data_IF_921368791806
#
_entry.id   IF_921368791806
#
_cell.length_a   1.000
_cell.length_b   1.000
_cell.length_c   1.000
_cell.angle_alpha   90.00
_cell.angle_beta   90.00
_cell.angle_gamma   90.00
#
_symmetry.space_group_name_H-M   'P 1'
#
loop_
_entity.id
_entity.type
_entity.pdbx_description
1 polymer ?
#
# COMPACT_ATOMS: atom_id res chain seq x y z
N UNK A 1 -13.64 -32.63 14.42
CA UNK A 1 -14.62 -32.52 13.07
C UNK A 1 -14.85 -31.34 12.69
N UNK A 2 -13.49 -30.46 12.21
CA UNK A 2 -14.10 -29.65 11.56
C UNK A 2 -13.26 -29.06 10.30
N UNK A 3 -12.27 -30.44 9.59
CA UNK A 3 -11.42 -30.10 8.87
C UNK A 3 -11.13 -31.13 7.45
N UNK A 4 -12.78 -30.52 6.93
CA UNK A 4 -13.11 -30.42 5.42
C UNK A 4 -14.50 -29.79 5.11
N UNK A 5 -14.29 -28.99 4.80
CA UNK A 5 -15.62 -27.56 4.42
C UNK A 5 -15.04 -27.04 3.30
N UNK A 6 -14.52 -27.73 2.35
CA UNK A 6 -14.26 -27.10 1.21
C UNK A 6 -15.33 -26.87 0.38
N UNK A 7 -15.41 -25.59 0.13
CA UNK A 7 -16.93 -25.06 -0.41
C UNK A 7 -17.42 -25.72 -2.30
N UNK A 8 -18.26 -26.32 -2.49
CA UNK A 8 -18.54 -27.11 -3.73
C UNK A 8 -17.97 -26.29 -4.79
N UNK A 9 -17.70 -26.21 -5.63
CA UNK A 9 -16.88 -25.75 -7.02
C UNK A 9 -18.26 -24.66 -7.56
N UNK A 10 -19.71 -25.40 -7.63
CA UNK A 10 -20.45 -24.45 -7.75
C UNK A 10 -21.38 -23.26 -7.06
N UNK A 11 -21.06 -23.15 -6.18
CA UNK A 11 -21.60 -21.66 -5.09
C UNK A 11 -21.23 -20.82 -5.45
N UNK A 12 -22.25 -19.61 -5.77
CA UNK A 12 -22.26 -18.33 -6.46
C UNK A 12 -21.61 -17.91 -5.29
N UNK A 13 -20.69 -16.88 -5.15
CA UNK A 13 -20.06 -15.79 -4.37
C UNK A 13 -21.19 -14.69 -3.84
N UNK A 14 -21.16 -14.03 -2.35
CA UNK A 14 -22.10 -13.50 -2.57
C UNK A 14 -21.06 -12.29 -1.27
N UNK A 15 -21.86 -11.03 -1.03
CA UNK A 15 -20.96 -9.94 -0.26
C UNK A 15 -21.11 -10.14 0.77
N UNK A 16 -20.31 -10.20 1.94
CA UNK A 16 -20.49 -10.23 2.98
C UNK A 16 -21.03 -9.18 3.95
N UNK A 17 -22.54 -10.09 4.27
CA UNK A 17 -23.25 -9.04 4.88
C UNK A 17 -23.00 -7.80 6.52
N UNK A 18 -22.01 -8.72 7.32
CA UNK A 18 -21.47 -8.30 8.94
C UNK A 18 -20.24 -7.92 8.49
N UNK A 19 -19.87 -7.59 7.37
CA UNK A 19 -18.42 -7.00 7.78
C UNK A 19 -17.21 -7.59 7.76
N UNK A 20 -16.00 -7.79 7.82
CA UNK A 20 -15.05 -8.53 7.87
C UNK A 20 -14.13 -8.62 9.08
N UNK A 21 -14.19 -9.83 9.97
CA UNK A 21 -13.23 -10.27 10.92
C UNK A 21 -11.66 -10.75 10.99
N UNK A 22 -11.18 -10.57 11.31
CA UNK A 22 -9.68 -10.68 11.15
C UNK A 22 -9.08 -11.41 11.69
N UNK A 23 -8.80 -13.39 11.45
CA UNK A 23 -8.34 -13.95 12.98
C UNK A 23 -6.28 -13.38 12.99
N UNK A 24 -6.20 -12.45 14.07
CA UNK A 24 -4.59 -12.30 14.06
C UNK A 24 -3.90 -13.31 14.87
N UNK A 25 -4.05 -15.01 14.89
CA UNK A 25 -3.38 -15.89 15.23
C UNK A 25 -2.00 -15.90 14.74
N UNK A 26 -1.77 -15.84 13.28
CA UNK A 26 -0.37 -16.01 12.60
C UNK A 26 0.25 -14.40 12.90
N UNK A 27 -0.14 -13.40 12.87
CA UNK A 27 -0.04 -11.99 12.47
C UNK A 27 -0.70 -11.33 13.43
N UNK A 28 -0.05 -11.13 14.50
CA UNK A 28 -0.56 -10.08 15.99
C UNK A 28 -0.68 -8.73 15.85
N UNK A 29 -0.88 -8.17 14.25
CA UNK A 29 -1.15 -6.83 14.28
C UNK A 29 -2.08 -6.66 13.25
N UNK A 30 -2.99 -5.66 13.20
CA UNK A 30 -3.79 -5.25 12.11
C UNK A 30 -3.22 -4.58 11.08
N UNK A 31 -3.10 -4.86 9.46
CA UNK A 31 -2.40 -4.76 8.52
C UNK A 31 -3.72 -3.17 7.88
N UNK A 32 -2.73 -2.55 7.13
CA UNK A 32 -3.86 -1.56 6.23
C UNK A 32 -5.00 -2.35 5.59
N UNK A 33 -4.84 -3.55 5.48
CA UNK A 33 -5.52 -4.28 4.50
C UNK A 33 -6.59 -4.83 5.08
N UNK A 34 -6.38 -5.28 6.42
CA UNK A 34 -7.31 -5.55 7.67
C UNK A 34 -8.36 -4.58 8.41
N UNK A 35 -7.74 -3.52 8.25
CA UNK A 35 -8.07 -2.24 9.21
C UNK A 35 -9.26 -2.14 8.58
N UNK A 36 -8.85 -1.73 7.09
CA UNK A 36 -9.62 -1.23 6.05
C UNK A 36 -10.82 -2.29 5.28
N UNK A 37 -10.48 -3.45 5.59
CA UNK A 37 -11.54 -4.54 5.19
C UNK A 37 -11.15 -4.55 3.53
N UNK A 38 -9.78 -4.27 2.47
CA UNK A 38 -9.91 -4.50 1.10
C UNK A 38 -9.32 -5.62 0.63
N UNK A 39 -10.70 -6.58 1.08
CA UNK A 39 -10.80 -8.14 0.37
C UNK A 39 -12.01 -7.96 -0.45
N UNK A 40 -11.94 -9.19 -1.08
CA UNK A 40 -12.92 -9.47 -2.33
C UNK A 40 -13.16 -8.37 -3.27
N UNK A 41 -14.09 -7.45 -2.94
CA UNK A 41 -14.99 -6.74 -4.14
C UNK A 41 -13.52 -5.67 -4.11
N UNK A 42 -13.18 -5.42 -3.18
CA UNK A 42 -12.10 -4.07 -2.75
C UNK A 42 -10.34 -4.62 -2.30
N UNK A 43 -10.03 -6.25 -2.96
CA UNK A 43 -8.84 -6.38 -3.19
C UNK A 43 -8.50 -6.07 -3.93
N UNK A 44 -8.82 -5.26 -5.43
CA UNK A 44 -8.32 -4.16 -6.23
C UNK A 44 -7.24 -2.99 -5.42
N UNK A 45 -7.50 -2.17 -4.07
CA UNK A 45 -6.75 -1.56 -3.92
C UNK A 45 -5.32 -1.89 -3.40
N UNK A 46 -5.16 -3.04 -2.63
CA UNK A 46 -3.81 -2.98 -2.77
C UNK A 46 -2.99 -3.23 -3.93
N UNK A 47 -3.17 -3.93 -4.86
CA UNK A 47 -2.06 -3.87 -6.29
C UNK A 47 -2.64 -2.54 -6.80
N UNK A 48 -3.41 -1.51 -6.66
CA UNK A 48 -3.36 -0.27 -7.05
C UNK A 48 -2.45 0.59 -6.08
N UNK A 49 -2.22 0.52 -5.02
CA UNK A 49 -1.35 1.28 -4.18
C UNK A 49 0.14 0.67 -4.38
N UNK A 50 0.33 -0.36 -5.18
CA UNK A 50 1.77 -0.79 -5.72
C UNK A 50 1.89 -0.10 -6.84
N UNK A 51 0.71 -0.33 -7.53
CA UNK A 51 0.87 0.13 -8.84
C UNK A 51 1.74 1.94 -8.90
N UNK A 52 0.99 2.60 -8.02
CA UNK A 52 1.10 4.02 -7.76
C UNK A 52 3.11 4.18 -7.36
N UNK A 53 3.05 2.76 -6.47
CA UNK A 53 4.19 3.32 -5.87
C UNK A 53 5.24 3.31 -7.06
N UNK A 54 5.19 2.02 -7.76
CA UNK A 54 5.57 2.26 -8.70
C UNK A 54 6.04 3.45 -9.89
N UNK A 55 5.16 4.10 -9.88
CA UNK A 55 4.75 5.19 -10.83
C UNK A 55 5.45 6.04 -10.56
N UNK A 56 5.60 6.67 -8.42
CA UNK A 56 6.25 7.44 -8.10
C UNK A 56 7.68 7.16 -8.22
N UNK A 57 8.18 6.07 -7.93
CA UNK A 57 9.27 5.46 -8.37
C UNK A 57 10.47 6.00 -9.81
N UNK A 58 9.34 5.69 -10.68
CA UNK A 58 9.87 5.98 -12.07
C UNK A 58 10.08 7.58 -12.32
N UNK A 59 9.14 8.46 -11.63
CA UNK A 59 9.08 9.67 -11.58
C UNK A 59 10.47 10.19 -10.95
N UNK A 60 10.67 9.70 -9.15
CA UNK A 60 11.91 10.24 -8.27
C UNK A 60 12.86 9.74 -9.21
N UNK A 61 13.35 8.47 -9.91
CA UNK A 61 14.72 8.46 -10.92
C UNK A 61 15.12 8.93 -11.35
N UNK A 62 13.82 9.98 -12.30
CA UNK A 62 14.32 11.32 -13.34
C UNK A 62 14.56 12.09 -12.49
N UNK A 63 13.74 12.90 -11.74
CA UNK A 63 13.74 13.61 -10.69
C UNK A 63 15.37 13.47 -9.79
N UNK A 64 15.38 12.50 -8.84
CA UNK A 64 16.47 12.46 -8.32
C UNK A 64 17.83 12.41 -8.97
N UNK A 65 17.57 11.29 -10.09
CA UNK A 65 18.32 11.39 -11.19
C UNK A 65 19.10 12.71 -11.65
N UNK A 66 18.62 13.51 -12.35
CA UNK A 66 18.90 14.83 -13.06
C UNK A 66 19.22 15.82 -11.91
N UNK A 67 19.01 15.62 -10.56
CA UNK A 67 19.17 16.39 -9.19
C UNK A 67 20.87 15.85 -8.82
N UNK A 68 20.89 13.99 -9.46
CA UNK A 68 21.87 13.81 -8.71
C UNK A 68 22.99 14.35 -9.33
N UNK A 69 23.28 14.72 -11.07
CA UNK A 69 23.91 15.34 -11.92
C UNK A 69 24.19 16.86 -12.03
N UNK A 70 23.31 17.82 -11.36
CA UNK A 70 23.64 19.13 -11.42
C UNK A 70 23.99 19.47 -9.97
N UNK A 71 23.13 19.02 -8.87
CA UNK A 71 23.42 19.40 -7.49
C UNK A 71 24.43 18.79 -6.55
N UNK A 72 24.91 17.22 -7.26
CA UNK A 72 25.78 16.43 -6.83
C UNK A 72 24.92 15.30 -6.07
N UNK A 73 25.57 14.56 -5.79
CA UNK A 73 24.57 12.85 -4.97
C UNK A 73 23.79 13.28 -3.66
N UNK A 74 24.86 13.86 -2.88
CA UNK A 74 24.49 13.76 -1.58
C UNK A 74 23.45 14.61 -1.48
N UNK A 75 23.08 15.56 -1.94
CA UNK A 75 21.15 16.56 -2.14
C UNK A 75 20.73 16.13 -2.11
N UNK A 76 20.61 15.09 -3.40
CA UNK A 76 19.90 13.97 -3.85
C UNK A 76 19.38 13.14 -3.09
N UNK A 77 20.23 12.31 -2.17
CA UNK A 77 20.38 11.45 -1.20
C UNK A 77 19.43 11.61 -0.11
N UNK A 78 20.18 13.20 0.37
CA UNK A 78 19.07 13.60 1.43
C UNK A 78 17.99 13.74 1.21
N UNK A 79 17.58 14.12 0.08
CA UNK A 79 16.29 14.82 -0.46
C UNK A 79 15.10 13.72 -0.37
N UNK A 80 15.61 12.61 -1.15
CA UNK A 80 15.19 11.47 -1.14
C UNK A 80 14.64 10.49 -0.21
N UNK A 81 15.69 10.73 0.94
CA UNK A 81 15.22 9.85 2.72
C UNK A 81 14.26 10.84 3.27
N UNK A 82 14.36 12.17 2.89
CA UNK A 82 12.84 13.36 3.94
C UNK A 82 11.91 13.02 3.14
N UNK A 83 11.77 12.59 1.48
CA UNK A 83 10.72 12.40 1.10
C UNK A 83 10.09 11.34 1.89
N UNK A 84 10.52 10.07 1.73
CA UNK A 84 10.42 8.49 2.00
C UNK A 84 10.23 8.92 3.47
N UNK A 85 10.82 9.56 4.30
CA UNK A 85 9.94 10.02 6.04
C UNK A 85 9.16 10.48 6.23
N UNK A 86 8.89 11.89 5.25
CA UNK A 86 7.29 12.29 5.10
C UNK A 86 6.20 11.61 4.37
N UNK A 87 6.44 10.69 3.90
CA UNK A 87 5.67 9.87 2.88
C UNK A 87 5.16 9.00 3.74
N UNK A 88 6.14 7.67 4.54
CA UNK A 88 6.16 6.89 5.36
C UNK A 88 5.10 7.63 6.91
N UNK A 89 5.41 8.90 7.18
CA UNK A 89 4.90 9.13 8.28
C UNK A 89 3.52 9.86 8.12
N UNK A 90 3.22 10.26 6.78
CA UNK A 90 2.01 10.53 6.61
C UNK A 90 1.10 9.55 6.21
N UNK A 91 1.49 8.02 6.13
CA UNK A 91 1.06 6.97 5.78
C UNK A 91 -0.32 6.56 6.62
N UNK A 92 0.59 6.83 7.93
CA UNK A 92 0.29 6.51 9.18
C UNK A 92 -0.98 7.11 9.53
N UNK A 93 -1.92 8.14 9.17
CA UNK A 93 -2.69 9.27 9.35
C UNK A 93 -3.61 9.15 8.30
N UNK A 94 -3.66 8.25 7.48
CA UNK A 94 -4.30 8.49 6.24
C UNK A 94 -5.61 7.29 6.08
N UNK A 95 -6.80 7.60 6.04
CA UNK A 95 -8.20 6.67 6.39
C UNK A 95 -8.60 6.32 4.92
N UNK A 96 -8.58 7.26 3.58
CA UNK A 96 -8.89 6.74 2.54
C UNK A 96 -7.60 5.82 1.28
N UNK A 97 -8.32 5.61 0.22
CA UNK A 97 -7.54 4.72 -0.05
C UNK A 97 -6.83 6.16 -1.34
N UNK A 98 -6.98 7.01 -1.47
CA UNK A 98 -6.52 8.09 -2.00
C UNK A 98 -5.23 8.94 -1.56
N UNK A 99 -5.87 9.52 0.03
CA UNK A 99 -4.56 9.77 0.63
C UNK A 99 -3.56 8.54 0.90
N UNK A 100 -3.67 7.44 1.11
CA UNK A 100 -2.76 5.99 1.07
C UNK A 100 -2.12 6.26 -0.18
N UNK A 101 -2.52 6.48 -1.51
CA UNK A 101 -2.06 6.16 -2.67
C UNK A 101 -1.34 7.40 -2.82
N UNK A 102 -1.87 8.34 -2.35
CA UNK A 102 -0.78 9.90 -2.68
C UNK A 102 0.63 9.24 -1.70
N UNK A 103 0.40 9.14 -0.74
CA UNK A 103 1.38 8.41 0.43
C UNK A 103 2.19 7.58 -0.39
N UNK A 104 1.65 7.01 -0.28
CA UNK A 104 2.67 5.69 -1.87
C UNK A 104 3.49 6.22 -2.69
N UNK A 105 2.92 7.39 -3.92
CA UNK A 105 3.51 7.96 -4.49
C UNK A 105 4.63 9.08 -3.92
N UNK A 106 4.39 9.62 -2.87
CA UNK A 106 5.60 10.46 -2.36
C UNK A 106 6.62 9.53 -1.96
N UNK A 107 6.39 8.22 -1.03
CA UNK A 107 7.41 7.50 -1.15
C UNK A 107 7.84 6.12 -2.11
N UNK A 108 6.92 6.35 -3.02
CA UNK A 108 7.68 5.36 -4.47
C UNK A 108 9.08 6.78 -5.04
N UNK A 109 8.93 8.28 -4.57
CA UNK A 109 9.27 9.03 -5.71
C UNK A 109 10.59 9.16 -5.13
N UNK A 110 11.15 8.80 -3.57
CA UNK A 110 12.18 8.58 -2.99
C UNK A 110 13.60 8.05 -3.74
#
# INVERSE_FOLDING_TARGET
VLQTYSVPPDTPTVACKNGWEFELGDIPYETVVSERGWVCENAGYTPLAQTIFFVGSFVGGIYFGWMADHFGRVPALVGSNVIAFVGGVASIYTTGIWDFAFCRLLVGMS
#
